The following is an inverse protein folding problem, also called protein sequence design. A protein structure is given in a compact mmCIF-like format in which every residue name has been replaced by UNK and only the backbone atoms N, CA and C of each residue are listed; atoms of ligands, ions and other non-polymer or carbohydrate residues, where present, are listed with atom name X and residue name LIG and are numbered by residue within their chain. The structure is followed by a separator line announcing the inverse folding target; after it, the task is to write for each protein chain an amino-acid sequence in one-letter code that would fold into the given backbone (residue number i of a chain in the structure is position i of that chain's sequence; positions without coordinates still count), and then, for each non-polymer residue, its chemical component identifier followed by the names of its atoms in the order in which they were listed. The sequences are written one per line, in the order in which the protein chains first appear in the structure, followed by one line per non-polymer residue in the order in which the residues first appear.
data_IF_179594201869
#
_entry.id   IF_179594201869
#
_cell.length_a   1.000
_cell.length_b   1.000
_cell.length_c   1.000
_cell.angle_alpha   90.00
_cell.angle_beta   90.00
_cell.angle_gamma   90.00
#
_symmetry.space_group_name_H-M   'P 1'
#
loop_
_entity.id
_entity.type
_entity.pdbx_description
1 polymer ?
#
# COMPACT_ATOMS: atom_id res chain seq x y z
N UNK A 1 -13.77 14.11 -29.36
CA UNK A 1 -12.60 14.83 -29.35
C UNK A 1 -12.02 16.17 -28.57
N UNK A 2 -11.66 16.08 -27.50
CA UNK A 2 -10.92 16.92 -26.65
C UNK A 2 -11.20 18.79 -27.06
N UNK A 3 -11.87 19.10 -26.39
CA UNK A 3 -11.71 20.46 -25.85
C UNK A 3 -11.45 20.93 -24.56
N UNK A 4 -9.82 20.31 -23.98
CA UNK A 4 -9.41 21.14 -22.63
C UNK A 4 -7.83 21.22 -23.19
N UNK A 5 -7.90 22.54 -23.54
CA UNK A 5 -7.06 23.55 -23.35
C UNK A 5 -7.05 24.97 -23.83
N UNK A 6 -7.87 25.61 -22.86
CA UNK A 6 -7.91 27.01 -22.54
C UNK A 6 -7.13 27.43 -21.62
N UNK A 7 -6.14 27.57 -21.79
CA UNK A 7 -5.38 28.66 -20.75
C UNK A 7 -6.32 30.03 -19.86
N UNK A 8 -6.09 29.85 -18.81
CA UNK A 8 -7.11 31.05 -17.98
C UNK A 8 -6.19 30.69 -16.51
N UNK A 9 -5.51 31.74 -16.33
CA UNK A 9 -4.60 32.20 -14.96
C UNK A 9 -5.17 31.60 -13.55
N UNK A 10 -5.18 30.42 -13.59
CA UNK A 10 -5.75 29.51 -11.99
C UNK A 10 -4.37 28.62 -11.56
N UNK A 11 -3.89 28.49 -12.11
CA UNK A 11 -2.73 27.69 -11.65
C UNK A 11 -1.55 27.68 -10.57
N UNK A 12 -1.82 29.40 -10.00
CA UNK A 12 -1.07 30.04 -9.47
C UNK A 12 -1.38 29.31 -7.66
N UNK A 13 -2.69 29.10 -7.57
CA UNK A 13 -3.52 29.23 -5.79
C UNK A 13 -3.50 27.69 -5.54
N UNK A 14 -3.31 26.14 -6.02
CA UNK A 14 -2.79 25.12 -5.68
C UNK A 14 -2.55 24.87 -5.15
N UNK A 15 -1.06 25.22 -4.79
CA UNK A 15 0.12 24.77 -4.15
C UNK A 15 0.54 25.64 -2.68
N UNK A 16 -0.25 26.31 -1.66
CA UNK A 16 -0.19 26.46 -0.78
C UNK A 16 -1.09 26.04 0.59
N UNK A 17 -2.01 25.40 0.10
CA UNK A 17 -2.55 25.58 1.43
C UNK A 17 -2.67 23.78 1.93
N UNK A 18 -1.95 23.33 1.87
CA UNK A 18 -1.64 21.90 2.53
C UNK A 18 -1.24 22.04 3.89
N UNK A 19 -0.21 22.80 3.63
CA UNK A 19 0.86 22.72 4.78
C UNK A 19 0.19 24.34 6.20
N UNK A 20 -0.56 25.30 5.85
CA UNK A 20 -1.01 26.43 6.34
C UNK A 20 -1.68 25.86 7.24
N UNK A 21 -2.25 24.80 7.50
CA UNK A 21 -3.15 24.20 9.02
C UNK A 21 -1.99 24.44 9.99
N UNK A 22 -2.00 25.82 11.14
CA UNK A 22 -1.32 25.49 12.00
C UNK A 22 -1.27 23.82 12.69
N UNK A 23 -0.17 23.86 13.78
CA UNK A 23 -0.19 22.61 13.95
C UNK A 23 -0.93 22.39 15.07
N UNK A 24 -2.25 22.18 15.31
CA UNK A 24 -2.89 21.91 16.12
C UNK A 24 -1.95 20.87 17.30
N UNK A 25 -1.07 21.99 17.94
CA UNK A 25 -0.26 21.45 19.22
C UNK A 25 -1.25 20.24 20.25
N UNK A 26 -1.67 19.32 19.43
CA UNK A 26 -1.73 18.04 20.46
C UNK A 26 -0.89 18.03 21.18
N UNK A 27 -0.24 18.29 22.79
CA UNK A 27 0.58 18.37 23.22
C UNK A 27 -0.02 16.50 23.86
N UNK A 28 0.09 16.15 22.85
CA UNK A 28 -0.14 14.17 23.45
C UNK A 28 1.42 13.74 23.66
N UNK A 29 1.88 12.92 24.28
CA UNK A 29 2.78 12.17 23.78
C UNK A 29 2.41 10.54 22.86
N UNK A 30 3.14 10.22 22.49
CA UNK A 30 3.08 9.52 21.12
C UNK A 30 2.54 8.23 21.66
N UNK A 31 2.76 7.95 22.90
CA UNK A 31 1.90 6.67 24.18
C UNK A 31 0.58 7.06 23.73
N UNK A 32 0.19 8.31 24.14
CA UNK A 32 -1.35 8.39 23.99
C UNK A 32 -2.06 8.91 23.18
N UNK A 33 -1.22 9.14 22.08
CA UNK A 33 -1.71 8.90 20.13
C UNK A 33 -2.07 7.12 20.41
N UNK A 34 -1.18 6.72 20.28
CA UNK A 34 -1.23 5.08 20.15
C UNK A 34 -2.04 4.43 20.90
N UNK A 35 -2.38 4.95 22.12
CA UNK A 35 -3.32 4.60 22.98
C UNK A 35 -4.97 4.25 22.42
N UNK A 36 -5.12 5.26 21.60
CA UNK A 36 -6.61 5.54 20.26
C UNK A 36 -6.87 4.78 19.47
N UNK A 37 -5.42 4.63 19.54
CA UNK A 37 -6.06 3.15 17.47
C UNK A 37 -6.11 1.78 17.85
N UNK A 38 -7.10 1.09 17.39
CA UNK A 38 -7.39 -0.21 17.15
C UNK A 38 -6.41 -0.74 16.45
N UNK A 39 -5.97 -1.77 16.77
CA UNK A 39 -5.13 -2.77 15.81
C UNK A 39 -5.78 -3.21 14.60
N UNK A 40 -5.44 -2.93 13.40
CA UNK A 40 -5.94 -3.64 12.28
C UNK A 40 -5.63 -4.60 11.45
N UNK A 41 -5.91 -6.07 11.20
CA UNK A 41 -4.99 -7.11 10.65
C UNK A 41 -5.95 -6.59 9.02
N UNK A 42 -6.81 -6.39 8.61
CA UNK A 42 -7.44 -5.94 7.40
C UNK A 42 -8.08 -4.74 7.49
N UNK A 43 -8.55 -4.01 6.17
CA UNK A 43 -9.45 -3.48 5.76
C UNK A 43 -10.93 -3.55 6.53
N UNK A 44 -10.85 -3.14 7.43
CA UNK A 44 -12.84 -2.84 8.21
C UNK A 44 -13.57 -1.53 7.00
N UNK A 45 -14.20 -1.99 5.90
CA UNK A 45 -15.18 -0.94 5.15
C UNK A 45 -16.25 -0.64 5.64
N UNK A 46 -16.38 0.86 5.07
CA UNK A 46 -17.26 1.69 5.51
C UNK A 46 -17.97 2.19 4.49
N UNK A 47 -19.35 2.19 4.43
CA UNK A 47 -20.17 3.20 2.97
C UNK A 47 -20.54 1.92 2.02
N UNK A 48 -19.37 0.77 1.80
CA UNK A 48 -19.40 -0.65 0.59
C UNK A 48 -18.96 -1.67 1.37
N UNK A 49 -19.32 -2.54 0.77
CA UNK A 49 -18.92 -4.05 1.12
C UNK A 49 -17.88 -4.34 0.80
N UNK A 50 -16.96 -5.28 1.51
CA UNK A 50 -15.67 -5.31 0.47
C UNK A 50 -15.68 -5.74 -0.95
N UNK A 51 -14.89 -5.52 -1.93
CA UNK A 51 -15.04 -5.91 -3.54
C UNK A 51 -14.60 -6.85 -3.41
N UNK A 52 -15.27 -8.16 -3.39
CA UNK A 52 -15.06 -9.77 -4.49
C UNK A 52 -14.79 -9.70 -5.82
N UNK A 53 -13.47 -10.17 -6.54
CA UNK A 53 -13.46 -10.33 -7.74
C UNK A 53 -13.62 -11.39 -8.24
N UNK A 54 -14.57 -11.48 -9.53
CA UNK A 54 -14.99 -12.47 -10.48
C UNK A 54 -14.02 -13.26 -10.92
N UNK A 55 -13.95 -14.49 -11.35
CA UNK A 55 -12.70 -15.16 -11.72
C UNK A 55 -12.11 -14.68 -12.77
N UNK A 56 -13.03 -14.53 -13.96
CA UNK A 56 -12.22 -13.54 -14.91
C UNK A 56 -12.01 -12.81 -14.77
N UNK A 57 -12.27 -11.85 -13.83
CA UNK A 57 -11.27 -10.03 -13.24
C UNK A 57 -10.14 -10.70 -12.70
N UNK A 58 -10.17 -12.18 -12.28
CA UNK A 58 -8.43 -11.95 -11.74
C UNK A 58 -7.49 -12.52 -12.67
N UNK A 59 -6.21 -11.68 -12.79
CA UNK A 59 -4.95 -12.00 -14.22
C UNK A 59 -4.55 -13.17 -13.19
N UNK A 60 -4.43 -14.05 -14.35
CA UNK A 60 -2.78 -15.09 -14.48
C UNK A 60 -1.82 -14.84 -14.70
N UNK A 61 -0.53 -15.35 -14.49
CA UNK A 61 0.47 -15.06 -14.58
C UNK A 61 0.81 -15.60 -15.10
N UNK A 62 2.27 -15.64 -16.35
CA UNK A 62 2.47 -16.66 -17.09
C UNK A 62 3.49 -17.25 -16.99
N UNK A 63 4.44 -16.93 -15.22
CA UNK A 63 5.36 -17.57 -14.78
C UNK A 63 5.17 -19.04 -14.81
N UNK A 64 6.26 -20.14 -14.90
CA UNK A 64 6.23 -20.97 -14.79
C UNK A 64 7.11 -21.91 -13.53
N UNK A 65 6.34 -23.10 -13.00
CA UNK A 65 7.42 -23.65 -11.99
C UNK A 65 8.61 -24.18 -12.19
N UNK A 66 9.74 -23.29 -11.33
CA UNK A 66 10.77 -24.13 -11.41
C UNK A 66 11.23 -25.96 -11.54
N UNK A 67 12.20 -26.51 -11.81
CA UNK A 67 12.30 -27.85 -11.32
C UNK A 67 12.97 -28.27 -9.95
N UNK A 68 13.17 -26.55 -9.14
CA UNK A 68 13.54 -27.17 -7.80
C UNK A 68 13.12 -26.49 -6.51
N UNK A 69 11.74 -26.61 -6.84
CA UNK A 69 10.22 -25.60 -5.96
C UNK A 69 11.10 -23.98 -5.76
N UNK A 70 11.88 -23.81 -6.47
CA UNK A 70 12.31 -22.54 -6.22
C UNK A 70 10.81 -21.29 -6.00
N UNK A 71 11.10 -20.16 -5.35
CA UNK A 71 10.15 -19.10 -5.41
C UNK A 71 10.09 -18.71 -6.87
N UNK A 72 8.73 -18.68 -6.97
CA UNK A 72 8.20 -18.11 -8.58
C UNK A 72 7.57 -16.69 -8.05
N UNK A 73 7.29 -15.98 -9.49
CA UNK A 73 6.89 -14.89 -9.93
C UNK A 73 7.45 -13.54 -9.31
N UNK A 74 9.19 -13.72 -9.02
CA UNK A 74 9.87 -12.59 -8.54
C UNK A 74 9.58 -11.51 -9.54
N UNK A 75 10.95 -10.44 -9.43
CA UNK A 75 10.60 -9.41 -10.32
C UNK A 75 10.10 -9.67 -11.89
N UNK A 76 10.55 -10.51 -12.72
CA UNK A 76 9.85 -10.89 -13.97
C UNK A 76 8.36 -11.03 -14.28
N UNK A 77 7.15 -11.00 -12.98
CA UNK A 77 6.32 -11.59 -12.83
C UNK A 77 5.49 -10.38 -13.48
N UNK A 78 4.55 -10.84 -14.48
CA UNK A 78 3.13 -9.66 -15.30
C UNK A 78 2.69 -9.11 -14.11
N UNK A 79 1.70 -9.87 -13.38
CA UNK A 79 0.75 -9.70 -11.79
C UNK A 79 1.87 -8.50 -11.32
N UNK A 80 3.19 -8.72 -11.18
CA UNK A 80 3.85 -7.47 -10.13
C UNK A 80 4.35 -6.39 -10.87
N UNK A 81 4.87 -6.63 -12.12
CA UNK A 81 4.87 -5.73 -13.08
C UNK A 81 3.64 -4.62 -13.05
N UNK A 82 2.26 -4.96 -12.86
CA UNK A 82 1.66 -4.05 -12.77
C UNK A 82 0.73 -3.59 -11.58
N UNK A 83 1.53 -3.97 -10.91
CA UNK A 83 1.22 -3.66 -9.23
C UNK A 83 -0.28 -4.78 -8.82
N UNK A 84 -0.53 -5.84 -9.42
CA UNK A 84 -1.11 -6.45 -8.86
C UNK A 84 -0.49 -8.27 -8.48
N UNK A 85 -1.58 -8.93 -7.07
CA UNK A 85 -0.84 -9.59 -6.67
C UNK A 85 -1.81 -11.10 -7.69
N UNK A 86 -0.36 -11.94 -7.75
CA UNK A 86 -1.09 -13.15 -7.99
C UNK A 86 -1.89 -13.94 -7.02
N UNK A 87 -2.89 -14.38 -7.19
CA UNK A 87 -4.06 -14.52 -5.85
C UNK A 87 -4.05 -16.20 -5.70
N UNK A 88 -3.90 -16.77 -4.34
CA UNK A 88 -4.22 -17.89 -4.23
C UNK A 88 -5.00 -18.73 -5.20
N UNK A 89 -4.31 -19.87 -4.99
CA UNK A 89 -5.37 -20.45 -6.30
C UNK A 89 -5.40 -20.63 -7.31
N UNK A 90 -5.57 -19.34 -8.02
CA UNK A 90 -5.43 -19.36 -9.53
C UNK A 90 -4.04 -18.76 -10.18
N UNK A 91 -2.98 -18.90 -9.00
CA UNK A 91 -1.70 -18.82 -9.94
C UNK A 91 -1.11 -19.90 -10.37
N UNK A 92 -0.64 -19.78 -12.14
CA UNK A 92 -0.40 -20.48 -12.85
C UNK A 92 1.28 -21.73 -12.57
N UNK A 93 1.60 -20.91 -11.54
CA UNK A 93 3.37 -21.82 -10.97
C UNK A 93 2.63 -22.75 -9.55
N UNK A 94 1.68 -22.74 -9.52
CA UNK A 94 1.13 -24.10 -8.46
C UNK A 94 1.72 -24.42 -7.11
N UNK A 95 2.70 -23.26 -7.08
CA UNK A 95 3.98 -23.31 -6.21
C UNK A 95 4.14 -21.96 -5.06
N UNK A 96 5.34 -21.96 -4.75
CA UNK A 96 5.68 -21.10 -3.45
C UNK A 96 5.84 -19.81 -4.33
N UNK A 97 4.82 -18.92 -4.89
CA UNK A 97 4.70 -17.60 -5.28
C UNK A 97 5.45 -16.26 -4.23
N UNK A 98 5.89 -15.83 -4.99
CA UNK A 98 6.46 -14.72 -4.02
C UNK A 98 5.61 -13.52 -4.10
N UNK A 99 4.35 -13.51 -5.04
CA UNK A 99 3.66 -12.23 -5.11
C UNK A 99 2.20 -12.91 -4.55
N UNK A 100 2.43 -13.31 -3.45
CA UNK A 100 1.01 -12.93 -3.04
C UNK A 100 1.06 -12.86 -0.56
N UNK A 101 2.59 -11.77 -1.10
CA UNK A 101 3.08 -11.53 0.45
C UNK A 101 2.06 -10.02 1.22
N UNK A 102 0.72 -9.77 0.55
CA UNK A 102 0.02 -9.04 1.39
C UNK A 102 -1.16 -10.01 1.91
N UNK A 103 -1.78 -10.97 0.84
CA UNK A 103 -2.44 -11.98 1.19
C UNK A 103 -1.76 -13.03 2.31
N UNK A 104 -0.78 -12.56 2.75
CA UNK A 104 0.18 -13.58 3.39
C UNK A 104 0.58 -13.08 4.89
N UNK A 105 -0.06 -11.54 4.91
CA UNK A 105 0.15 -10.74 5.74
C UNK A 105 1.81 -10.58 6.21
N UNK A 106 2.77 -10.97 5.16
CA UNK A 106 4.35 -10.52 5.03
C UNK A 106 4.36 -9.28 5.33
N UNK A 107 4.88 -8.56 6.13
CA UNK A 107 4.67 -7.69 6.77
C UNK A 107 6.70 -7.27 7.01
N UNK A 108 7.72 -6.31 6.87
CA UNK A 108 8.80 -5.99 7.30
C UNK A 108 8.21 -5.70 9.22
N UNK A 109 9.61 -5.86 9.91
CA UNK A 109 9.40 -6.04 11.29
C UNK A 109 9.95 -4.66 11.54
N UNK A 110 8.73 -3.61 11.65
CA UNK A 110 9.18 -2.74 12.15
C UNK A 110 9.00 -2.13 14.16
N UNK A 111 8.94 -1.12 14.32
CA UNK A 111 9.06 -0.49 15.83
C UNK A 111 8.99 0.66 15.80
N UNK A 112 8.16 1.42 16.83
CA UNK A 112 8.32 2.58 17.11
C UNK A 112 9.05 3.11 18.23
N UNK A 113 10.07 4.05 17.61
CA UNK A 113 10.93 4.75 18.74
C UNK A 113 10.56 6.08 18.53
N UNK A 114 10.65 6.16 20.41
CA UNK A 114 9.80 7.50 21.00
C UNK A 114 11.72 8.75 20.68
N UNK A 115 11.38 9.78 19.94
CA UNK A 115 12.05 10.96 20.22
C UNK A 115 12.83 11.52 21.12
N UNK A 116 13.94 10.92 22.22
CA UNK A 116 14.28 11.30 23.37
C UNK A 116 15.13 12.33 22.62
N UNK A 117 14.60 13.59 22.15
CA UNK A 117 15.85 15.09 22.66
C UNK A 117 16.84 15.03 21.29
N UNK A 118 16.36 15.24 19.89
CA UNK A 118 17.18 15.51 18.88
C UNK A 118 17.06 17.10 18.44
N UNK A 119 17.77 17.89 19.75
CA UNK A 119 17.89 19.24 20.76
C UNK A 119 18.54 19.32 21.62
N UNK A 120 19.97 19.75 21.48
CA UNK A 120 20.87 20.63 21.65
C UNK A 120 22.58 20.03 21.67
N UNK A 121 23.10 20.68 20.53
CA UNK A 121 24.67 20.37 20.38
C UNK A 121 24.74 20.98 19.46
N UNK A 122 25.16 22.65 19.57
CA UNK A 122 25.97 23.60 19.03
C UNK A 122 25.39 25.00 19.48
#
# INVERSE_FOLDING_TARGET
MDRFLVGGEATASYRRDRWSARPLVEERSVLQALTKYEVAHQNKFSGRPKRVLDEDEIPECNCHRGRDWSVTCGIGCENRSIQVECVRGSCSTGGHCSNQQMQDGSNALLCICLPVHWGNNS
#
